data_IF_588857563586
#
_entry.id   IF_588857563586
#
_cell.length_a   1.000
_cell.length_b   1.000
_cell.length_c   1.000
_cell.angle_alpha   90.00
_cell.angle_beta   90.00
_cell.angle_gamma   90.00
#
_symmetry.space_group_name_H-M   'P 1'
#
loop_
_entity.id
_entity.type
_entity.pdbx_description
1 polymer ?
#
# COMPACT_ATOMS: atom_id res chain seq x y z
N UNK A 1 12.83 0.02 0.38
CA UNK A 1 11.27 0.07 0.40
C UNK A 1 10.90 -1.50 0.43
N UNK A 2 10.80 -2.35 1.58
CA UNK A 2 10.03 -3.78 1.06
C UNK A 2 8.86 -3.92 0.38
N UNK A 3 8.85 -5.04 -0.36
CA UNK A 3 8.00 -5.53 -0.93
C UNK A 3 7.05 -6.39 0.06
N UNK A 4 5.64 -6.13 0.57
CA UNK A 4 5.27 -7.05 0.86
C UNK A 4 4.07 -7.41 0.28
N UNK A 5 3.47 -7.46 -1.11
CA UNK A 5 2.59 -8.60 -1.49
C UNK A 5 3.14 -8.23 -3.05
N UNK A 6 3.12 -9.48 -3.73
CA UNK A 6 3.45 -9.16 -5.06
C UNK A 6 1.91 -10.95 -5.85
N UNK A 7 1.36 -9.60 -6.65
CA UNK A 7 0.61 -10.88 -7.31
C UNK A 7 -0.05 -10.22 -8.92
N UNK A 8 0.31 -10.96 -9.85
CA UNK A 8 -0.12 -10.57 -11.36
C UNK A 8 0.46 -8.87 -11.85
N UNK A 9 1.87 -8.84 -11.21
CA UNK A 9 2.40 -7.36 -11.56
C UNK A 9 1.32 -6.33 -10.93
N UNK A 10 0.52 -6.47 -9.95
CA UNK A 10 -0.07 -5.54 -8.57
C UNK A 10 1.62 -5.99 -7.44
N UNK A 11 1.88 -4.94 -7.24
CA UNK A 11 3.20 -4.43 -6.16
C UNK A 11 2.56 -3.75 -4.82
N UNK A 12 2.52 -4.39 -3.76
CA UNK A 12 2.44 -3.23 -2.43
C UNK A 12 3.57 -3.14 -1.75
N UNK A 13 4.06 -2.47 -0.93
CA UNK A 13 5.38 -1.64 -0.44
C UNK A 13 5.59 -0.78 0.45
N UNK A 14 6.07 -0.53 1.00
CA UNK A 14 6.27 0.51 1.99
C UNK A 14 7.48 1.03 2.28
N UNK A 15 6.88 2.40 2.58
CA UNK A 15 7.74 3.65 2.72
C UNK A 15 7.39 4.65 3.39
N UNK A 16 8.23 4.70 5.26
CA UNK A 16 8.28 4.89 6.54
C UNK A 16 8.91 5.87 6.32
N UNK A 17 9.91 6.10 5.39
CA UNK A 17 10.82 7.16 5.84
C UNK A 17 10.48 8.26 4.98
N UNK A 18 9.73 8.20 4.47
CA UNK A 18 9.16 9.97 3.31
C UNK A 18 9.35 11.14 4.54
N UNK A 19 9.88 11.98 4.41
CA UNK A 19 9.76 13.37 4.91
C UNK A 19 8.17 14.00 4.42
N UNK A 20 7.50 13.92 5.90
CA UNK A 20 5.49 14.76 5.62
C UNK A 20 4.84 13.59 5.87
N UNK A 21 4.76 12.08 6.01
CA UNK A 21 4.11 11.15 5.78
C UNK A 21 3.41 10.97 7.55
N UNK A 22 2.60 11.79 7.94
CA UNK A 22 1.55 11.67 9.17
C UNK A 22 0.51 10.50 9.02
N UNK A 23 0.37 10.15 8.23
CA UNK A 23 -0.53 8.88 7.57
C UNK A 23 -0.60 7.60 7.79
N UNK A 24 -0.22 6.59 7.97
CA UNK A 24 -0.11 5.29 7.94
C UNK A 24 -0.40 4.71 6.52
N UNK A 25 -0.03 4.36 5.59
CA UNK A 25 -0.23 3.82 4.01
C UNK A 25 0.55 2.98 3.43
N UNK A 26 0.17 2.07 2.41
CA UNK A 26 0.74 1.59 1.25
C UNK A 26 1.38 2.27 0.05
N UNK A 27 2.10 2.38 -0.63
CA UNK A 27 2.35 2.20 -2.52
C UNK A 27 1.95 1.20 -3.47
N UNK A 28 1.19 1.03 -4.26
CA UNK A 28 0.78 0.32 -4.88
C UNK A 28 1.35 0.61 -6.62
N UNK A 29 2.35 -0.26 -7.36
CA UNK A 29 2.75 -0.07 -8.39
C UNK A 29 2.15 -1.04 -9.10
N UNK A 30 1.44 -0.35 -10.12
CA UNK A 30 0.43 -1.47 -11.11
C UNK A 30 0.47 -0.88 -12.30
N UNK A 31 0.99 -1.62 -13.77
CA UNK A 31 1.34 -1.40 -15.07
C UNK A 31 1.77 0.41 -15.16
N UNK A 32 2.98 0.14 -14.17
CA UNK A 32 4.00 1.81 -14.43
C UNK A 32 3.58 2.37 -13.82
N UNK A 33 1.81 2.58 -13.18
CA UNK A 33 1.12 3.63 -12.29
C UNK A 33 1.62 3.33 -10.64
N UNK A 34 1.66 4.61 -10.17
CA UNK A 34 1.91 4.33 -8.38
C UNK A 34 0.65 4.76 -8.08
N UNK A 35 0.03 4.53 -6.46
CA UNK A 35 -0.87 4.55 -6.22
C UNK A 35 -0.40 4.34 -4.59
N UNK A 36 -1.42 5.57 -4.11
CA UNK A 36 -1.52 5.50 -2.40
C UNK A 36 -2.36 4.81 -1.72
N UNK A 37 -2.51 4.10 -0.70
CA UNK A 37 -3.67 3.71 0.25
C UNK A 37 -3.35 3.34 1.38
N UNK A 38 -4.21 4.46 2.32
CA UNK A 38 -4.30 4.19 3.77
C UNK A 38 -4.52 2.72 4.09
N UNK A 39 -3.83 2.19 5.51
CA UNK A 39 -4.47 1.30 5.90
C UNK A 39 -5.85 0.53 6.10
N UNK A 40 -6.70 1.90 5.95
CA UNK A 40 -8.21 1.31 6.55
C UNK A 40 -8.71 1.22 4.48
N UNK A 41 -8.16 1.35 3.44
CA UNK A 41 -7.78 0.91 2.24
C UNK A 41 -8.95 2.26 1.45
N UNK A 42 -8.42 3.52 2.14
CA UNK A 42 -8.55 4.90 1.43
C UNK A 42 -7.60 5.13 0.45
N UNK A 43 -7.86 5.52 -1.04
CA UNK A 43 -7.08 6.25 -1.90
C UNK A 43 -6.52 7.48 -1.40
N UNK A 44 -5.03 7.83 -1.24
CA UNK A 44 -4.87 9.00 -0.88
C UNK A 44 -4.64 9.64 -2.14
N UNK A 45 -3.80 8.89 -2.95
CA UNK A 45 -3.21 9.21 -4.44
C UNK A 45 -3.29 8.25 -5.55
N UNK A 46 -3.06 8.73 -6.63
CA UNK A 46 -2.66 8.19 -8.13
C UNK A 46 -4.41 7.96 -8.93
N UNK A 47 -4.19 7.70 -10.55
CA UNK A 47 -5.25 7.79 -10.82
C UNK A 47 -6.47 6.61 -10.15
N UNK A 48 -7.16 5.96 -11.96
CA UNK A 48 -8.29 5.31 -10.85
C UNK A 48 -7.81 3.52 -11.05
N UNK A 49 -7.49 3.30 -10.05
CA UNK A 49 -7.15 1.26 -9.93
C UNK A 49 -8.26 0.60 -10.64
N UNK A 50 -7.91 -0.63 -11.47
CA UNK A 50 -9.35 -1.02 -12.30
C UNK A 50 -9.49 -2.03 -11.08
N UNK A 51 -10.97 -2.28 -10.75
CA UNK A 51 -12.02 -2.83 -10.00
C UNK A 51 -11.69 -3.98 -9.14
N UNK A 52 -11.08 -4.86 -10.15
CA UNK A 52 -10.02 -5.96 -9.69
C UNK A 52 -8.65 -6.06 -8.80
N UNK A 53 -7.69 -5.06 -9.29
CA UNK A 53 -6.75 -4.86 -8.22
C UNK A 53 -7.11 -4.18 -7.23
N UNK A 54 -8.30 -2.94 -7.27
CA UNK A 54 -8.87 -2.43 -6.26
C UNK A 54 -9.27 -3.10 -5.23
N UNK A 55 -10.18 -4.19 -5.53
CA UNK A 55 -10.44 -4.88 -4.55
C UNK A 55 -9.60 -6.03 -3.24
N UNK A 56 -8.24 -6.31 -4.56
CA UNK A 56 -7.14 -6.92 -4.01
C UNK A 56 -6.28 -6.47 -3.13
N UNK A 57 -6.16 -5.20 -3.14
CA UNK A 57 -5.27 -3.96 -1.85
C UNK A 57 -6.30 -4.03 -0.84
N UNK A 58 -7.68 -3.61 -0.88
CA UNK A 58 -8.04 -3.64 0.06
C UNK A 58 -8.66 -4.66 0.73
N UNK A 59 -8.58 -5.74 0.19
CA UNK A 59 -8.88 -7.32 0.77
C UNK A 59 -7.17 -7.32 1.65
N UNK A 60 -6.14 -6.82 1.10
CA UNK A 60 -4.72 -7.51 1.60
C UNK A 60 -5.05 -6.87 3.05
N UNK A 61 -5.07 -5.57 2.40
CA UNK A 61 -5.01 -4.31 3.46
C UNK A 61 -6.14 -4.53 4.77
N UNK A 62 -7.18 -4.89 4.75
CA UNK A 62 -8.18 -5.35 5.62
C UNK A 62 -7.31 -6.88 6.70
N UNK A 63 -6.47 -7.68 5.83
CA UNK A 63 -5.97 -8.90 6.59
C UNK A 63 -4.82 -9.07 6.76
N UNK A 64 -3.91 -7.55 7.23
CA UNK A 64 -2.78 -7.50 7.25
C UNK A 64 -2.57 -6.05 7.98
N UNK A 65 -3.82 -6.01 8.92
CA UNK A 65 -3.28 -4.62 9.89
C UNK A 65 -2.46 -4.34 10.64
N UNK A 66 -2.14 -5.80 11.52
CA UNK A 66 -1.51 -5.90 12.52
C UNK A 66 0.27 -5.82 12.10
N UNK A 67 0.64 -6.43 11.04
CA UNK A 67 1.68 -6.46 10.13
C UNK A 67 2.04 -5.48 9.97
N UNK A 68 0.93 -4.14 9.25
CA UNK A 68 1.33 -3.10 8.63
C UNK A 68 1.24 -2.37 9.25
N UNK A 69 0.95 -1.98 10.91
CA UNK A 69 1.27 -1.57 12.14
C UNK A 69 2.16 -1.46 12.02
N UNK A 70 2.71 -2.44 12.84
CA UNK A 70 4.05 -3.10 13.17
C UNK A 70 5.53 -2.65 12.18
N UNK A 71 5.30 -2.83 11.07
CA UNK A 71 6.11 -2.43 9.50
C UNK A 71 6.36 -0.85 9.71
N UNK A 72 5.44 -0.26 9.66
CA UNK A 72 4.96 1.15 9.63
C UNK A 72 5.94 1.77 10.66
N UNK A 73 6.09 1.67 11.79
CA UNK A 73 6.27 1.39 13.39
C UNK A 73 8.09 1.12 12.96
N UNK A 74 8.52 0.45 12.67
CA UNK A 74 10.06 -0.48 12.59
C UNK A 74 10.71 0.44 11.48
N UNK A 75 11.79 0.79 11.99
CA UNK A 75 12.95 1.62 11.05
C UNK A 75 13.59 0.60 10.09
N UNK A 76 13.52 0.87 9.01
CA UNK A 76 14.33 -0.06 7.25
C UNK A 76 14.34 1.07 6.73
#
# INVERSE_FOLDING_TARGET
MPTIYLNNGLRIYINNREKGHNRPHVHVLYKDEDYSFAFDGEQLAGGKLPRKQLKEVRLYLANHQDYLNELWQSDF
#
